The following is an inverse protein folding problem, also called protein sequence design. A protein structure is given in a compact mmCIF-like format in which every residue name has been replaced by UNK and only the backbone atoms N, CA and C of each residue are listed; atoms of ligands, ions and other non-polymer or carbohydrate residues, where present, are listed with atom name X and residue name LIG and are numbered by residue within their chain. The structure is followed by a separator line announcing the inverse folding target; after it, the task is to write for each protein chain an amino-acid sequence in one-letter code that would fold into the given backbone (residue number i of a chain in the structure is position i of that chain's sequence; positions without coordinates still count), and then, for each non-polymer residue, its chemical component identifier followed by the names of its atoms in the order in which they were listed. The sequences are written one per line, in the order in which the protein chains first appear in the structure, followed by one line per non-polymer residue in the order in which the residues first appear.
data_IF_103598083679
#
_entry.id   IF_103598083679
#
_cell.length_a   1.000
_cell.length_b   1.000
_cell.length_c   1.000
_cell.angle_alpha   90.00
_cell.angle_beta   90.00
_cell.angle_gamma   90.00
#
_symmetry.space_group_name_H-M   'P 1'
#
loop_
_entity.id
_entity.type
_entity.pdbx_description
1 polymer ?
#
# COMPACT_ATOMS: atom_id res chain seq x y z
N UNK A 1 -22.56 -12.79 47.73
CA UNK A 1 -21.86 -12.08 46.37
C UNK A 1 -20.96 -11.41 46.25
N UNK A 2 -19.99 -11.91 45.06
CA UNK A 2 -18.41 -12.03 44.55
C UNK A 2 -18.72 -11.01 43.36
N UNK A 3 -18.32 -9.40 43.41
CA UNK A 3 -18.67 -8.92 42.40
C UNK A 3 -16.69 -9.07 41.70
N UNK A 4 -17.02 -9.38 40.31
CA UNK A 4 -15.70 -9.63 39.35
C UNK A 4 -14.84 -8.57 39.73
N UNK A 5 -13.66 -8.33 39.38
CA UNK A 5 -12.55 -7.31 39.97
C UNK A 5 -11.85 -7.55 38.16
N UNK A 6 -12.79 -7.07 36.94
CA UNK A 6 -12.08 -7.06 35.72
C UNK A 6 -12.42 -5.88 34.77
N UNK A 7 -12.41 -4.72 35.52
CA UNK A 7 -12.93 -3.41 34.58
C UNK A 7 -11.75 -2.47 35.78
N UNK A 8 -10.60 -2.63 35.15
CA UNK A 8 -9.50 -1.61 35.92
C UNK A 8 -8.74 -1.16 34.85
N UNK A 9 -8.58 -1.83 33.68
CA UNK A 9 -6.78 -1.83 32.52
C UNK A 9 -7.01 -1.25 31.41
N UNK A 10 -8.32 0.24 31.37
CA UNK A 10 -8.95 0.73 30.36
C UNK A 10 -8.34 2.43 30.82
N UNK A 11 -8.35 2.77 31.67
CA UNK A 11 -7.99 4.49 32.22
C UNK A 11 -6.99 5.04 32.18
N UNK A 12 -6.10 4.24 31.06
CA UNK A 12 -4.25 4.98 31.08
C UNK A 12 -4.01 5.67 30.16
N UNK A 13 -4.33 6.23 28.99
CA UNK A 13 -4.09 6.74 27.76
C UNK A 13 -4.30 7.79 26.99
N UNK A 14 -4.09 8.77 27.91
CA UNK A 14 -4.56 10.59 27.63
C UNK A 14 -3.96 11.20 28.22
N UNK A 15 -2.96 11.49 28.46
CA UNK A 15 -2.18 12.49 28.31
C UNK A 15 -0.01 12.94 28.07
N UNK A 16 -0.36 13.28 27.16
CA UNK A 16 0.78 13.64 26.28
C UNK A 16 0.67 14.74 24.95
N UNK A 17 -0.15 15.84 25.07
CA UNK A 17 0.29 16.43 23.55
C UNK A 17 0.72 18.16 24.14
N UNK A 18 1.60 18.49 25.04
CA UNK A 18 1.77 20.04 25.30
C UNK A 18 3.10 19.84 25.44
N UNK A 19 3.15 21.17 24.59
CA UNK A 19 4.78 22.01 24.20
C UNK A 19 5.68 22.08 23.76
N UNK A 20 5.84 22.08 22.44
CA UNK A 20 6.91 22.89 21.74
C UNK A 20 7.19 23.94 21.33
N UNK A 21 7.40 25.27 21.63
CA UNK A 21 7.17 26.50 21.21
C UNK A 21 7.64 27.01 20.28
N UNK A 22 7.89 27.09 18.84
CA UNK A 22 9.08 27.11 17.89
C UNK A 22 8.94 28.67 17.86
N UNK A 23 10.35 29.20 18.18
CA UNK A 23 10.22 31.06 18.31
C UNK A 23 10.33 31.63 16.83
N UNK A 24 9.04 32.26 16.44
CA UNK A 24 9.36 33.06 15.16
C UNK A 24 9.95 34.03 15.46
N UNK A 25 10.89 34.33 14.88
CA UNK A 25 11.43 35.42 14.88
C UNK A 25 11.66 36.03 13.21
N UNK A 26 10.39 37.33 13.29
CA UNK A 26 10.76 37.99 12.25
C UNK A 26 11.31 38.34 10.91
N UNK A 27 10.39 37.98 9.84
CA UNK A 27 10.35 39.18 8.84
C UNK A 27 9.06 38.94 8.39
N UNK A 28 8.15 39.88 8.37
CA UNK A 28 6.71 40.17 7.90
C UNK A 28 6.91 40.42 6.10
N UNK A 29 7.12 39.46 5.56
CA UNK A 29 6.21 39.99 4.12
C UNK A 29 5.56 38.66 3.62
N UNK A 30 4.44 39.02 3.38
CA UNK A 30 3.40 38.02 2.80
C UNK A 30 3.65 37.25 3.05
N UNK A 31 2.56 36.56 4.11
CA UNK A 31 2.94 34.53 4.53
C UNK A 31 1.42 34.35 4.04
N UNK A 32 0.42 35.56 4.24
CA UNK A 32 -1.00 35.24 3.82
C UNK A 32 -1.10 35.11 2.35
N UNK A 33 -0.46 35.51 1.00
CA UNK A 33 -0.73 35.46 0.00
C UNK A 33 0.33 34.11 -0.71
N UNK A 34 0.60 33.52 0.21
CA UNK A 34 1.06 31.74 -0.13
C UNK A 34 -0.36 31.42 -0.24
N UNK A 35 -1.24 31.48 -0.96
CA UNK A 35 -2.26 30.89 -1.76
C UNK A 35 -1.72 29.27 -1.64
N UNK A 36 -2.41 28.33 -0.38
CA UNK A 36 -2.43 26.85 -0.18
C UNK A 36 -2.91 26.10 -1.50
N UNK A 37 -2.55 26.78 -2.98
CA UNK A 37 -2.81 25.71 -3.69
C UNK A 37 -2.19 24.53 -3.62
N UNK A 38 -2.78 23.28 -3.12
CA UNK A 38 -1.87 22.41 -2.93
C UNK A 38 -1.12 21.77 -3.96
N UNK A 39 0.36 22.24 -3.57
CA UNK A 39 1.26 21.71 -4.53
C UNK A 39 1.40 20.25 -4.61
N UNK A 40 1.23 19.68 -5.29
CA UNK A 40 1.39 18.29 -5.98
C UNK A 40 2.86 17.96 -5.01
N UNK A 41 2.78 17.39 -3.48
CA UNK A 41 4.00 17.10 -3.06
C UNK A 41 5.01 16.38 -4.08
N UNK A 42 6.24 16.79 -4.20
CA UNK A 42 6.92 15.97 -5.23
C UNK A 42 7.27 14.88 -4.21
N UNK A 43 6.91 13.49 -4.42
CA UNK A 43 7.68 12.41 -3.92
C UNK A 43 7.91 11.70 -4.26
N UNK A 44 8.40 10.87 -3.67
CA UNK A 44 9.15 9.76 -3.78
C UNK A 44 8.24 8.40 -5.40
N UNK A 45 8.58 7.88 -6.04
CA UNK A 45 8.13 7.41 -6.94
C UNK A 45 8.69 6.21 -7.48
N UNK A 46 8.27 5.51 -7.87
CA UNK A 46 8.47 3.65 -7.92
C UNK A 46 8.19 3.63 -9.99
N UNK A 47 9.14 3.22 -10.22
CA UNK A 47 9.01 3.33 -11.99
C UNK A 47 9.77 1.37 -12.01
N UNK A 48 8.69 0.84 -12.15
CA UNK A 48 8.89 -0.63 -12.50
C UNK A 48 10.22 -1.24 -11.80
N UNK A 49 10.00 -1.29 -10.45
CA UNK A 49 10.94 -1.33 -9.53
C UNK A 49 12.25 -0.48 -9.31
N UNK A 50 12.38 0.62 -10.12
CA UNK A 50 13.93 1.51 -9.78
C UNK A 50 12.45 2.87 -8.82
N UNK A 51 13.36 3.10 -7.80
CA UNK A 51 12.61 4.20 -7.04
C UNK A 51 13.66 5.44 -6.92
N UNK A 52 12.63 6.67 -7.21
CA UNK A 52 13.41 7.64 -7.59
C UNK A 52 13.17 8.73 -6.33
N UNK A 53 13.77 9.13 -5.36
CA UNK A 53 13.71 10.17 -4.87
C UNK A 53 13.36 11.45 -4.84
N UNK A 54 12.60 11.99 -3.86
CA UNK A 54 11.99 13.37 -4.13
C UNK A 54 13.34 14.43 -4.57
N UNK A 55 14.58 14.43 -3.90
CA UNK A 55 15.49 15.23 -3.73
C UNK A 55 16.29 14.82 -5.55
N UNK A 56 15.95 13.77 -6.03
CA UNK A 56 16.67 13.33 -7.42
C UNK A 56 15.52 14.11 -8.60
N UNK A 57 13.95 14.08 -8.29
CA UNK A 57 13.05 14.06 -8.81
C UNK A 57 13.19 16.25 -9.22
N UNK A 58 12.96 16.70 -7.79
CA UNK A 58 13.69 18.24 -7.39
C UNK A 58 14.59 18.57 -8.30
N UNK A 59 15.77 17.98 -8.76
CA UNK A 59 16.78 18.28 -9.41
C UNK A 59 16.76 18.34 -10.53
N UNK A 60 16.19 17.21 -11.15
CA UNK A 60 15.43 16.77 -12.70
C UNK A 60 14.25 18.00 -13.42
N UNK A 61 13.92 18.24 -12.13
CA UNK A 61 12.49 19.41 -12.19
C UNK A 61 13.32 20.50 -12.64
N UNK A 62 14.14 21.25 -11.22
CA UNK A 62 14.54 22.25 -11.61
C UNK A 62 15.36 22.42 -12.44
N UNK A 63 16.45 21.40 -13.50
CA UNK A 63 17.31 21.48 -14.61
C UNK A 63 16.27 21.55 -15.75
N UNK A 64 15.07 21.00 -15.73
CA UNK A 64 14.03 21.09 -16.89
C UNK A 64 13.46 22.82 -16.68
N UNK A 65 12.97 23.18 -15.94
CA UNK A 65 12.66 24.91 -15.60
C UNK A 65 13.96 25.90 -16.24
N UNK A 66 15.16 25.33 -16.08
CA UNK A 66 16.54 26.47 -16.95
C UNK A 66 16.68 25.85 -18.09
N UNK A 67 15.72 24.89 -18.53
CA UNK A 67 16.00 24.54 -20.22
C UNK A 67 14.79 24.84 -20.92
N UNK A 68 14.23 26.04 -20.10
CA UNK A 68 12.86 26.03 -20.57
C UNK A 68 13.13 27.41 -22.08
N UNK A 69 12.44 27.10 -23.32
CA UNK A 69 12.85 28.12 -24.10
C UNK A 69 14.36 27.93 -24.67
N UNK A 70 15.01 27.42 -24.38
CA UNK A 70 16.26 26.98 -24.58
C UNK A 70 16.55 26.00 -25.97
N UNK A 71 17.00 25.80 -27.00
CA UNK A 71 16.80 25.30 -28.22
C UNK A 71 17.84 23.53 -27.73
N UNK A 72 16.94 22.77 -28.13
CA UNK A 72 17.01 21.02 -27.53
C UNK A 72 16.10 20.23 -27.82
N UNK A 73 16.07 18.96 -27.26
CA UNK A 73 14.39 18.03 -27.70
C UNK A 73 14.00 18.07 -26.86
N UNK A 74 14.57 18.92 -25.50
CA UNK A 74 13.74 18.76 -23.84
C UNK A 74 13.98 19.72 -23.41
N UNK A 75 13.35 20.60 -22.96
CA UNK A 75 11.60 20.06 -22.83
C UNK A 75 10.80 19.65 -23.36
N UNK A 76 10.34 18.18 -23.22
CA UNK A 76 9.42 17.84 -24.33
C UNK A 76 8.00 18.14 -24.03
N UNK A 77 6.92 17.97 -25.21
CA UNK A 77 5.54 17.99 -25.03
C UNK A 77 5.22 16.58 -24.55
N UNK A 78 4.52 16.54 -23.52
CA UNK A 78 3.43 15.78 -22.94
C UNK A 78 2.48 15.62 -22.78
N UNK A 79 1.60 14.23 -23.33
CA UNK A 79 -0.09 14.54 -23.77
C UNK A 79 -0.38 13.16 -22.57
N UNK A 80 -1.24 13.60 -21.66
CA UNK A 80 -1.80 12.30 -20.62
C UNK A 80 -3.21 12.46 -21.01
N UNK A 81 -2.73 11.21 -22.35
CA UNK A 81 -3.94 10.93 -23.06
C UNK A 81 -4.31 9.56 -22.19
N UNK A 82 -5.52 9.10 -21.68
CA UNK A 82 -5.85 7.77 -21.47
C UNK A 82 -6.37 6.82 -22.69
N UNK A 83 -5.40 5.87 -22.62
CA UNK A 83 -4.96 5.58 -24.14
C UNK A 83 -6.50 4.37 -23.64
N UNK A 84 -6.20 3.00 -24.61
CA UNK A 84 -7.44 2.25 -24.34
C UNK A 84 -6.57 0.92 -23.14
N UNK A 85 -5.27 1.03 -22.55
CA UNK A 85 -5.02 1.12 -21.44
C UNK A 85 -3.98 1.91 -20.43
N UNK A 86 -4.17 2.08 -19.22
CA UNK A 86 -4.21 2.71 -18.07
C UNK A 86 -2.31 3.40 -18.29
N UNK A 87 -1.71 2.70 -19.75
CA UNK A 87 -0.31 3.61 -20.29
C UNK A 87 0.03 4.59 -19.98
N UNK A 88 -1.02 5.74 -20.06
CA UNK A 88 -0.53 7.10 -20.90
C UNK A 88 -0.67 8.35 -20.02
N UNK A 89 -1.63 7.43 -18.26
CA UNK A 89 -2.05 8.16 -17.46
C UNK A 89 -1.70 8.78 -16.51
N UNK A 90 -1.23 9.78 -15.99
CA UNK A 90 -0.67 10.17 -14.48
C UNK A 90 -2.01 10.84 -14.07
N UNK A 91 -2.45 10.16 -12.97
CA UNK A 91 -3.93 10.28 -12.36
C UNK A 91 -4.06 11.94 -11.68
N UNK A 92 -2.63 12.24 -11.28
CA UNK A 92 -2.92 13.41 -10.60
C UNK A 92 -2.21 14.87 -11.78
N UNK A 93 -2.33 14.41 -13.20
CA UNK A 93 -2.16 15.57 -14.13
C UNK A 93 -3.16 16.05 -14.96
N UNK A 94 -2.74 17.36 -15.46
CA UNK A 94 -4.22 17.61 -16.36
C UNK A 94 -3.63 17.43 -18.01
N UNK A 95 -4.17 17.36 -18.80
CA UNK A 95 -4.26 17.17 -20.24
C UNK A 95 -3.07 16.75 -21.01
N UNK A 96 -2.36 17.60 -20.65
CA UNK A 96 -1.10 18.63 -21.20
C UNK A 96 -0.23 18.63 -20.26
N UNK A 97 1.09 18.49 -20.68
CA UNK A 97 2.66 19.37 -20.17
C UNK A 97 3.69 18.83 -20.46
N UNK A 98 4.94 18.81 -19.70
CA UNK A 98 5.90 18.98 -20.30
C UNK A 98 6.84 17.72 -19.84
N UNK A 99 7.56 17.07 -20.17
CA UNK A 99 8.70 15.92 -19.92
C UNK A 99 9.93 16.15 -19.89
N UNK A 100 10.57 15.50 -18.91
CA UNK A 100 12.17 15.84 -19.08
C UNK A 100 12.66 14.46 -18.40
N UNK A 101 13.91 14.03 -19.61
CA UNK A 101 14.65 12.92 -18.79
C UNK A 101 15.13 13.30 -17.74
N UNK A 102 15.50 12.14 -16.83
CA UNK A 102 16.27 11.68 -15.56
C UNK A 102 17.06 9.83 -15.92
N UNK A 103 18.08 10.06 -15.30
CA UNK A 103 18.69 9.35 -15.65
C UNK A 103 18.28 7.92 -14.75
N UNK A 104 18.00 6.38 -15.37
CA UNK A 104 18.69 5.54 -14.28
C UNK A 104 18.92 5.47 -13.20
N UNK A 105 20.00 6.02 -12.68
CA UNK A 105 21.02 6.42 -11.06
C UNK A 105 20.41 7.13 -10.48
N UNK A 106 19.18 7.96 -10.95
CA UNK A 106 18.90 8.99 -10.74
C UNK A 106 19.48 10.93 -10.93
N UNK A 107 20.31 10.73 -11.25
CA UNK A 107 21.55 12.02 -11.52
C UNK A 107 20.41 12.92 -13.32
N UNK A 108 20.35 13.99 -12.64
CA UNK A 108 20.07 15.21 -13.75
C UNK A 108 20.61 14.52 -15.29
N UNK A 109 19.72 14.24 -16.19
CA UNK A 109 20.17 14.36 -17.59
C UNK A 109 20.31 16.23 -18.24
N UNK A 110 21.54 16.45 -18.87
CA UNK A 110 22.31 17.16 -19.55
C UNK A 110 22.31 16.79 -20.79
N UNK A 111 22.49 16.02 -21.17
CA UNK A 111 23.10 15.53 -22.97
C UNK A 111 22.75 13.86 -23.31
N UNK A 112 23.14 13.53 -24.39
CA UNK A 112 23.34 12.38 -24.79
C UNK A 112 21.92 11.22 -24.83
N UNK A 113 21.72 10.33 -24.61
CA UNK A 113 20.63 9.63 -24.33
C UNK A 113 19.90 9.43 -23.33
N UNK A 114 18.49 10.20 -23.48
CA UNK A 114 17.49 10.26 -22.63
C UNK A 114 17.17 9.13 -21.70
N UNK A 115 17.48 7.82 -21.77
CA UNK A 115 16.81 6.71 -21.23
C UNK A 115 15.56 6.76 -21.02
N UNK A 116 14.97 5.55 -20.39
CA UNK A 116 13.50 5.65 -20.30
C UNK A 116 12.37 6.35 -19.39
N UNK A 117 13.39 6.86 -18.72
CA UNK A 117 12.23 7.38 -17.31
C UNK A 117 12.16 8.80 -17.72
N UNK A 118 11.02 9.32 -17.39
CA UNK A 118 10.68 10.67 -17.95
C UNK A 118 10.20 11.38 -16.12
N UNK A 119 10.16 12.58 -15.94
CA UNK A 119 9.41 13.72 -15.04
C UNK A 119 8.50 14.47 -15.77
N UNK A 120 7.42 14.59 -15.54
CA UNK A 120 6.38 15.53 -15.95
C UNK A 120 5.56 16.42 -15.28
N UNK A 121 5.82 17.63 -15.48
CA UNK A 121 5.10 18.54 -14.74
C UNK A 121 4.19 19.56 -16.03
N UNK A 122 3.66 20.37 -15.59
CA UNK A 122 2.56 21.52 -16.49
C UNK A 122 3.43 21.99 -16.70
N UNK A 123 2.83 23.06 -17.97
CA UNK A 123 3.22 24.36 -18.62
C UNK A 123 4.40 24.81 -17.58
N UNK A 124 5.52 25.06 -18.33
CA UNK A 124 6.67 25.15 -17.46
C UNK A 124 7.26 24.77 -16.26
N UNK A 125 6.87 23.66 -16.19
CA UNK A 125 7.37 22.72 -14.67
C UNK A 125 6.81 23.28 -12.85
N UNK A 126 5.86 24.29 -13.03
CA UNK A 126 5.05 25.24 -11.69
C UNK A 126 4.81 24.06 -11.05
N UNK A 127 4.30 22.83 -11.34
CA UNK A 127 3.21 22.03 -10.76
C UNK A 127 4.02 20.79 -11.08
N UNK A 128 4.66 19.56 -10.53
CA UNK A 128 5.12 18.23 -10.68
C UNK A 128 3.32 17.53 -10.78
N UNK A 129 3.07 16.87 -11.89
CA UNK A 129 2.32 16.15 -12.34
C UNK A 129 2.59 14.84 -11.55
N UNK A 130 4.06 13.86 -12.24
CA UNK A 130 4.47 12.46 -11.98
C UNK A 130 4.98 12.19 -12.55
N UNK A 131 5.51 11.06 -12.21
CA UNK A 131 6.92 10.37 -13.45
C UNK A 131 6.23 9.20 -14.47
N UNK A 132 7.12 9.03 -15.61
CA UNK A 132 6.36 8.04 -16.57
C UNK A 132 7.90 7.34 -16.65
N UNK A 133 7.81 5.98 -17.57
CA UNK A 133 8.64 5.40 -18.13
C UNK A 133 8.17 4.78 -19.61
N UNK A 134 9.18 4.80 -20.21
CA UNK A 134 8.89 3.57 -21.41
C UNK A 134 8.75 2.37 -21.40
N UNK A 135 7.93 2.03 -21.58
CA UNK A 135 8.20 -0.14 -21.54
C UNK A 135 8.83 -0.36 -22.72
N UNK A 136 9.07 -1.44 -23.13
CA UNK A 136 10.08 -1.88 -24.20
C UNK A 136 10.79 -0.74 -25.13
N UNK A 137 10.61 -1.14 -26.42
CA UNK A 137 12.26 -0.28 -26.96
C UNK A 137 11.31 1.63 -27.02
N UNK A 138 12.23 2.46 -26.60
CA UNK A 138 12.03 3.78 -26.30
C UNK A 138 11.04 4.39 -27.60
N UNK A 139 11.30 3.97 -29.21
CA UNK A 139 10.36 4.17 -30.14
C UNK A 139 8.89 2.93 -30.49
N UNK A 140 8.44 2.32 -28.94
CA UNK A 140 7.21 1.43 -29.12
C UNK A 140 6.07 2.62 -28.74
N UNK A 141 5.87 3.68 -28.39
CA UNK A 141 5.30 4.46 -27.97
C UNK A 141 4.83 4.32 -26.59
N UNK A 142 5.29 3.01 -26.24
CA UNK A 142 4.27 2.76 -24.91
C UNK A 142 4.88 3.29 -24.08
N UNK A 143 4.14 3.46 -22.94
CA UNK A 143 4.10 4.31 -21.48
C UNK A 143 3.83 4.20 -20.61
N UNK A 144 4.46 4.21 -19.12
CA UNK A 144 3.76 3.52 -18.02
C UNK A 144 3.65 4.39 -16.81
N UNK A 145 2.79 5.12 -16.29
CA UNK A 145 2.88 6.10 -15.13
C UNK A 145 3.49 5.19 -14.21
N UNK A 146 4.50 6.08 -13.58
CA UNK A 146 5.30 5.53 -12.15
C UNK A 146 4.06 5.92 -10.95
N UNK A 147 4.38 4.88 -9.71
CA UNK A 147 3.52 5.18 -8.79
C UNK A 147 3.92 5.51 -7.70
N UNK A 148 3.66 6.32 -7.04
CA UNK A 148 3.91 7.20 -5.25
C UNK A 148 4.73 5.74 -4.49
N UNK A 149 5.57 5.88 -3.57
CA UNK A 149 6.16 4.36 -3.11
C UNK A 149 5.33 4.57 -1.78
N UNK A 150 4.43 5.66 -1.59
CA UNK A 150 3.52 5.90 -0.30
C UNK A 150 2.33 4.87 -0.37
N UNK A 151 1.94 5.38 -1.77
CA UNK A 151 0.32 4.31 -2.37
C UNK A 151 0.81 3.15 -2.23
N UNK A 152 2.07 2.49 -2.80
CA UNK A 152 2.20 1.22 -2.63
C UNK A 152 2.65 0.83 -1.35
N UNK A 153 3.39 1.44 0.02
CA UNK A 153 3.63 1.17 1.22
C UNK A 153 2.44 1.13 2.18
N UNK A 154 0.56 1.53 1.55
CA UNK A 154 -0.29 1.78 1.85
C UNK A 154 -1.20 1.01 1.89
N UNK A 155 -1.18 0.01 0.20
CA UNK A 155 -1.43 -1.15 -0.11
C UNK A 155 -0.65 -2.43 0.12
N UNK A 156 0.50 -2.50 1.05
CA UNK A 156 0.82 -3.58 0.79
C UNK A 156 0.43 -3.85 2.45
N UNK A 157 0.50 -2.57 3.12
CA UNK A 157 0.04 -2.71 4.28
C UNK A 157 -1.51 -3.19 4.29
N UNK A 158 -2.19 -3.09 3.62
CA UNK A 158 -3.58 -3.18 3.64
C UNK A 158 -3.77 -4.63 3.34
N UNK A 159 -3.15 -5.49 2.30
CA UNK A 159 -2.85 -6.64 1.73
C UNK A 159 -2.67 -7.21 2.95
N UNK A 160 -1.50 -7.01 4.16
CA UNK A 160 -1.12 -7.52 5.30
C UNK A 160 -2.41 -7.55 6.24
N UNK A 161 -3.05 -6.92 6.47
CA UNK A 161 -4.42 -6.47 7.53
C UNK A 161 -5.68 -7.82 6.81
N UNK A 162 -5.54 -7.61 5.86
CA UNK A 162 -6.93 -8.39 5.48
C UNK A 162 -6.36 -9.59 5.36
N UNK A 163 -4.97 -10.35 5.19
CA UNK A 163 -4.38 -11.84 4.97
C UNK A 163 -4.37 -12.26 6.51
N UNK A 164 -4.68 -11.09 7.19
CA UNK A 164 -4.04 -11.51 9.14
C UNK A 164 -5.41 -11.87 9.42
N UNK A 165 -6.66 -11.12 9.04
CA UNK A 165 -7.85 -11.42 9.24
C UNK A 165 -8.36 -12.62 8.93
N UNK A 166 -7.99 -13.05 7.39
CA UNK A 166 -8.20 -14.55 6.72
C UNK A 166 -7.83 -15.64 7.67
N UNK A 167 -6.39 -15.24 8.07
CA UNK A 167 -5.83 -16.17 8.93
C UNK A 167 -6.75 -16.41 10.42
N UNK A 168 -6.51 -15.64 11.12
CA UNK A 168 -7.74 -15.88 12.20
C UNK A 168 -8.84 -16.42 11.60
N UNK A 169 -9.73 -15.97 10.88
CA UNK A 169 -10.97 -16.43 10.59
C UNK A 169 -11.11 -18.03 10.40
N UNK A 170 -9.91 -18.26 9.38
CA UNK A 170 -9.43 -19.60 8.89
C UNK A 170 -9.24 -20.01 10.11
N UNK A 171 -8.54 -19.68 11.23
CA UNK A 171 -8.00 -20.48 12.71
C UNK A 171 -9.21 -21.02 13.45
N UNK A 172 -10.26 -20.20 13.86
CA UNK A 172 -11.17 -19.90 14.70
C UNK A 172 -12.19 -21.35 14.07
N UNK A 173 -12.50 -21.54 12.85
CA UNK A 173 -13.12 -22.60 12.15
C UNK A 173 -12.43 -24.10 11.90
N UNK A 174 -11.38 -23.94 12.09
CA UNK A 174 -10.43 -24.89 12.08
C UNK A 174 -10.55 -25.52 13.88
N UNK A 175 -10.54 -24.71 14.66
CA UNK A 175 -10.93 -24.88 16.22
C UNK A 175 -12.38 -25.42 16.38
N UNK A 176 -13.19 -24.62 15.67
CA UNK A 176 -14.87 -25.59 15.94
C UNK A 176 -15.33 -27.00 15.23
N UNK A 177 -14.35 -26.94 13.91
CA UNK A 177 -14.60 -28.31 13.60
C UNK A 177 -13.75 -29.50 14.44
N UNK A 178 -12.58 -29.04 14.86
CA UNK A 178 -11.73 -29.55 16.00
C UNK A 178 -12.70 -30.18 17.20
N UNK A 179 -13.27 -29.18 17.56
CA UNK A 179 -14.29 -29.53 18.85
C UNK A 179 -15.41 -29.81 18.81
N UNK A 180 -16.22 -29.82 16.87
CA UNK A 180 -17.43 -30.92 16.83
C UNK A 180 -16.89 -32.35 16.69
N UNK A 181 -15.48 -32.72 15.63
CA UNK A 181 -14.82 -34.08 15.60
C UNK A 181 -15.10 -34.58 17.13
N UNK A 182 -14.29 -33.84 17.99
CA UNK A 182 -14.27 -34.45 19.65
C UNK A 182 -15.30 -34.72 20.29
N UNK A 183 -16.10 -33.75 20.06
CA UNK A 183 -18.07 -34.34 20.71
C UNK A 183 -18.42 -35.33 20.03
N UNK A 184 -18.33 -35.87 18.76
CA UNK A 184 -18.47 -37.01 17.67
C UNK A 184 -18.07 -38.32 18.19
N UNK A 185 -16.91 -38.27 18.12
CA UNK A 185 -15.75 -39.31 19.03
C UNK A 185 -16.01 -39.70 20.12
N UNK A 186 -16.34 -38.33 20.94
CA UNK A 186 -17.07 -39.38 22.65
C UNK A 186 -18.00 -39.27 22.82
N UNK A 187 -19.03 -39.24 21.90
CA UNK A 187 -20.32 -39.75 21.62
C UNK A 187 -20.51 -41.35 20.94
N UNK A 188 -19.67 -41.46 20.21
CA UNK A 188 -19.44 -43.06 19.67
C UNK A 188 -18.84 -43.85 20.64
N UNK A 189 -17.45 -43.31 21.64
CA UNK A 189 -17.02 -44.02 22.69
C UNK A 189 -17.90 -44.48 23.90
N UNK A 190 -18.97 -43.53 24.06
CA UNK A 190 -20.00 -43.79 24.81
C UNK A 190 -21.20 -44.88 24.58
N UNK A 191 -21.38 -44.87 22.87
CA UNK A 191 -22.46 -45.36 22.62
C UNK A 191 -22.42 -46.86 22.42
N UNK A 192 -20.45 -47.02 21.98
CA UNK A 192 -19.87 -48.53 22.04
C UNK A 192 -19.72 -49.03 23.57
N UNK A 193 -19.30 -47.92 24.70
CA UNK A 193 -19.25 -48.42 26.16
C UNK A 193 -20.75 -49.13 26.27
N UNK A 194 -22.06 -48.27 26.07
CA UNK A 194 -23.39 -48.85 26.49
C UNK A 194 -23.89 -50.24 26.20
N UNK A 195 -23.18 -50.43 24.75
CA UNK A 195 -23.74 -51.63 24.15
C UNK A 195 -22.41 -52.96 24.48
N UNK A 196 -21.61 -52.75 24.83
CA UNK A 196 -20.69 -53.65 26.09
C UNK A 196 -21.13 -53.90 27.31
N UNK A 197 -22.01 -53.12 27.84
CA UNK A 197 -22.34 -53.19 29.01
C UNK A 197 -23.60 -53.87 29.01
N UNK A 198 -25.37 -53.73 28.15
CA UNK A 198 -25.95 -54.51 27.70
C UNK A 198 -25.72 -55.87 27.24
N UNK A 199 -24.38 -56.22 26.52
CA UNK A 199 -23.91 -57.39 26.01
C UNK A 199 -23.69 -58.41 27.38
N UNK A 200 -22.65 -57.80 28.48
CA UNK A 200 -22.28 -58.44 29.18
C UNK A 200 -23.36 -58.41 30.40
N UNK A 201 -24.37 -57.49 30.30
CA UNK A 201 -26.07 -57.51 31.08
C UNK A 201 -26.27 -58.82 30.93
N UNK A 202 -26.54 -59.25 29.00
CA UNK A 202 -27.13 -60.07 28.64
C UNK A 202 -26.91 -61.69 29.00
N UNK A 203 -25.92 -61.87 28.80
CA UNK A 203 -25.02 -62.98 29.18
C UNK A 203 -25.04 -63.48 30.81
N UNK A 204 -24.99 -62.89 31.82
CA UNK A 204 -25.51 -63.40 33.09
C UNK A 204 -27.03 -63.73 33.53
N UNK A 205 -27.67 -63.54 32.58
CA UNK A 205 -29.44 -63.79 32.88
C UNK A 205 -29.44 -64.92 32.28
N UNK A 206 -28.71 -65.84 31.04
CA UNK A 206 -28.66 -67.18 30.50
C UNK A 206 -27.59 -68.04 31.05
N UNK A 207 -27.74 -68.18 32.65
CA UNK A 207 -26.89 -69.04 32.99
C UNK A 207 -28.44 -70.05 33.39
N UNK A 208 -29.12 -70.41 31.99
CA UNK A 208 -29.78 -71.55 32.14
C UNK A 208 -29.91 -72.31 30.93
N UNK A 209 -28.77 -72.78 30.69
CA UNK A 209 -29.50 -73.70 29.47
C UNK A 209 -28.42 -73.56 28.52
N UNK A 210 -27.02 -73.80 27.94
CA UNK A 210 -26.55 -74.57 27.16
C UNK A 210 -26.36 -75.66 27.46
N UNK A 211 -27.24 -76.98 27.25
CA UNK A 211 -26.82 -78.83 26.91
C UNK A 211 -25.60 -78.46 25.90
#
# INVERSE_FOLDING_TARGET
MLFNIKSAFFLGLMATTYASPISLNNTDVDLENRSLEVRAAVESMNCGGKVFTEDQIKASISQAKSMIGKPGRYPAHFTNKKGKGNEKHIPTGGPEGLEYPIKGNGEVWTSGSPGKYRVVGNKDFKKFMGMTMHIGSPNSGRIQACRAVSDIEKEEEERRKEQEEKSKKQSEEDKKKNEEKKKEEEEEKKKKKQESDNCKRSKKHHKGGCK
#
